data_IF_394474153637
#
_entry.id   IF_394474153637
#
_cell.length_a   1.000
_cell.length_b   1.000
_cell.length_c   1.000
_cell.angle_alpha   90.00
_cell.angle_beta   90.00
_cell.angle_gamma   90.00
#
_symmetry.space_group_name_H-M   'P 1'
#
loop_
_entity.id
_entity.type
_entity.pdbx_description
1 polymer ?
#
# COMPACT_ATOMS: atom_id res chain seq x y z
N UNK A 1 -16.20 12.65 -12.36
CA UNK A 1 -16.79 11.73 -13.28
C UNK A 1 -15.75 10.53 -13.69
N UNK A 2 -16.37 9.51 -12.70
CA UNK A 2 -15.35 8.23 -12.52
C UNK A 2 -14.36 8.45 -11.51
N UNK A 3 -15.28 9.02 -10.49
CA UNK A 3 -13.75 8.54 -8.99
C UNK A 3 -13.52 6.89 -9.23
N UNK A 4 -12.59 6.50 -9.47
CA UNK A 4 -11.92 4.84 -9.57
C UNK A 4 -11.97 5.16 -8.11
N UNK A 5 -12.88 4.51 -6.84
CA UNK A 5 -12.83 3.69 -6.05
C UNK A 5 -12.05 2.47 -6.67
N UNK A 6 -11.30 1.88 -6.65
CA UNK A 6 -10.32 1.36 -5.48
C UNK A 6 -8.91 0.91 -6.22
N UNK A 7 -7.41 0.37 -5.60
CA UNK A 7 -7.59 -0.68 -5.25
C UNK A 7 -7.05 -0.32 -3.07
N UNK A 8 -7.61 -0.76 -2.19
CA UNK A 8 -7.33 -1.20 -0.84
C UNK A 8 -5.67 -1.77 -1.24
N UNK A 9 -4.66 -1.72 -1.58
CA UNK A 9 -3.58 -2.17 -1.69
C UNK A 9 -2.46 -2.46 -1.45
N UNK A 10 -2.42 -3.68 -0.48
CA UNK A 10 -1.44 -3.70 0.87
C UNK A 10 -0.12 -4.42 0.46
N UNK A 11 0.88 -3.83 0.82
CA UNK A 11 2.28 -4.20 0.20
C UNK A 11 2.43 -4.65 1.74
N UNK A 12 3.40 -5.60 1.49
CA UNK A 12 4.04 -6.33 2.80
C UNK A 12 5.81 -6.14 2.43
N UNK A 13 6.21 -6.39 3.18
CA UNK A 13 7.79 -6.05 3.20
C UNK A 13 8.04 -7.45 3.55
N UNK A 14 8.83 -8.16 2.55
CA UNK A 14 9.68 -9.01 2.42
C UNK A 14 9.64 -9.40 3.39
N UNK A 15 9.99 -10.91 3.73
CA UNK A 15 10.55 -11.52 5.17
C UNK A 15 9.54 -11.20 6.24
N UNK A 16 8.13 -10.50 6.49
CA UNK A 16 7.36 -10.31 7.17
C UNK A 16 7.06 -11.39 7.68
N UNK A 17 7.10 -11.77 9.08
CA UNK A 17 6.36 -13.06 10.27
C UNK A 17 5.00 -12.92 9.83
N UNK A 18 4.16 -13.58 9.22
CA UNK A 18 2.65 -13.90 8.96
C UNK A 18 1.91 -14.85 9.99
N UNK A 19 1.31 -14.91 10.29
CA UNK A 19 0.56 -16.09 11.19
C UNK A 19 0.19 -17.35 10.51
N UNK A 20 0.76 -18.65 11.38
CA UNK A 20 0.89 -19.75 10.72
C UNK A 20 0.04 -20.15 9.90
N UNK A 21 -0.12 -20.62 8.85
CA UNK A 21 -1.60 -20.81 7.82
C UNK A 21 -2.08 -19.99 7.25
N UNK A 22 -1.55 -18.53 7.72
CA UNK A 22 -2.17 -17.65 6.39
C UNK A 22 -1.57 -17.51 4.96
N UNK A 23 -1.57 -17.93 4.13
CA UNK A 23 -1.39 -18.37 2.69
C UNK A 23 -1.65 -17.22 2.07
N UNK A 24 -0.74 -15.99 2.24
CA UNK A 24 -1.12 -14.44 1.33
C UNK A 24 -0.31 -14.95 -0.26
N UNK A 25 -1.21 -15.05 -1.34
CA UNK A 25 -0.61 -15.05 -2.58
C UNK A 25 -0.58 -13.48 -2.76
N UNK A 26 0.74 -13.27 -3.14
CA UNK A 26 2.08 -12.13 -3.25
C UNK A 26 2.58 -12.23 -4.78
N UNK A 27 2.86 -10.91 -5.40
CA UNK A 27 3.69 -10.75 -6.14
C UNK A 27 4.90 -9.61 -5.89
N UNK A 28 6.19 -9.81 -6.62
CA UNK A 28 6.88 -8.57 -6.21
C UNK A 28 6.60 -7.11 -6.91
N UNK A 29 6.40 -5.92 -5.80
CA UNK A 29 6.28 -5.00 -6.28
C UNK A 29 7.09 -4.13 -6.73
N UNK A 30 7.98 -3.92 -5.44
CA UNK A 30 9.45 -2.85 -5.18
C UNK A 30 10.77 -4.01 -4.66
N UNK A 31 11.69 -3.69 -5.15
CA UNK A 31 12.45 -4.68 -4.20
C UNK A 31 12.11 -4.25 -2.67
N UNK A 32 12.06 -5.60 -1.92
CA UNK A 32 11.89 -5.16 -0.36
C UNK A 32 9.83 -5.77 0.02
N UNK A 33 9.44 -5.57 -1.32
CA UNK A 33 8.28 -4.77 -0.95
C UNK A 33 6.68 -6.03 -1.87
N UNK A 34 6.16 -6.55 -1.41
CA UNK A 34 5.31 -7.72 -2.54
C UNK A 34 4.14 -7.05 -2.23
N UNK A 35 3.18 -7.06 -3.00
CA UNK A 35 1.62 -6.77 -3.38
C UNK A 35 0.77 -7.95 -2.66
N UNK A 36 -0.24 -7.96 -1.92
CA UNK A 36 -1.13 -8.91 -1.87
C UNK A 36 -2.08 -8.81 -2.65
N UNK A 37 -2.34 -10.44 -3.48
CA UNK A 37 -3.15 -10.72 -4.72
C UNK A 37 -4.33 -11.32 -3.50
N UNK A 38 -5.43 -11.34 -4.38
CA UNK A 38 -6.79 -11.74 -4.81
C UNK A 38 -7.33 -12.13 -3.37
N UNK A 39 -7.23 -11.14 -2.11
CA UNK A 39 -7.37 -10.76 -1.08
C UNK A 39 -7.46 -9.60 -0.75
N UNK A 40 -8.46 -8.97 -0.42
CA UNK A 40 -9.27 -7.63 0.07
C UNK A 40 -8.83 -7.15 1.27
N UNK A 41 -8.97 -5.84 2.20
CA UNK A 41 -8.24 -5.79 3.35
C UNK A 41 -9.27 -6.25 4.24
N UNK A 42 -10.31 -5.93 4.54
CA UNK A 42 -11.04 -6.60 5.80
C UNK A 42 -10.86 -8.39 5.72
N UNK A 43 -10.97 -9.28 4.73
CA UNK A 43 -10.32 -10.62 4.97
C UNK A 43 -9.12 -10.63 5.32
N UNK A 44 -7.92 -9.87 5.01
CA UNK A 44 -6.91 -10.01 5.57
C UNK A 44 -6.57 -9.50 6.82
N UNK A 45 -7.23 -8.26 7.38
CA UNK A 45 -7.02 -8.13 8.22
C UNK A 45 -7.96 -8.96 9.58
N UNK A 46 -9.00 -9.46 9.10
CA UNK A 46 -9.96 -10.60 10.07
C UNK A 46 -9.19 -11.89 9.83
N UNK A 47 -8.31 -12.53 8.59
CA UNK A 47 -7.82 -13.55 8.89
C UNK A 47 -6.56 -13.26 9.83
N UNK A 48 -5.69 -12.35 9.69
CA UNK A 48 -4.81 -11.76 11.09
C UNK A 48 -5.37 -11.92 12.48
N UNK A 49 -6.38 -11.24 12.75
CA UNK A 49 -6.96 -10.97 13.62
C UNK A 49 -7.44 -12.83 14.36
N UNK A 50 -7.65 -13.59 13.28
CA UNK A 50 -8.33 -15.27 13.74
C UNK A 50 -7.28 -15.61 14.38
N UNK A 51 -6.00 -15.46 14.19
CA UNK A 51 -4.80 -15.91 13.97
C UNK A 51 -4.50 -15.89 15.43
N UNK A 52 -4.58 -14.88 16.29
CA UNK A 52 -3.53 -13.80 17.75
C UNK A 52 -3.18 -13.04 16.86
N UNK A 53 -3.25 -12.43 15.67
CA UNK A 53 -1.90 -11.05 15.21
C UNK A 53 -2.93 -9.84 14.86
N UNK A 54 -2.30 -8.93 14.98
CA UNK A 54 -3.22 -7.55 14.63
C UNK A 54 -2.54 -6.81 13.52
N UNK A 55 -3.04 -6.19 13.03
CA UNK A 55 -2.62 -5.23 11.63
C UNK A 55 -3.01 -3.59 12.13
N UNK A 56 -2.23 -3.25 12.76
CA UNK A 56 -2.49 -1.70 13.27
C UNK A 56 -1.90 -0.65 12.44
N UNK A 57 -2.62 0.64 12.17
CA UNK A 57 -2.37 1.60 11.62
C UNK A 57 -1.07 2.50 12.72
N UNK A 58 -0.01 2.93 11.91
CA UNK A 58 1.46 3.54 12.95
C UNK A 58 1.07 5.02 12.84
N UNK A 59 0.49 5.54 11.91
CA UNK A 59 0.20 7.19 11.92
C UNK A 59 -0.22 7.73 10.91
N UNK A 60 -0.37 8.98 10.47
CA UNK A 60 -1.50 9.80 9.50
C UNK A 60 -1.30 9.25 7.88
N UNK A 61 -2.35 9.08 7.45
CA UNK A 61 -1.78 9.67 5.70
C UNK A 61 -0.83 10.04 5.40
N UNK A 62 -0.01 9.33 4.38
CA UNK A 62 1.14 10.13 3.87
C UNK A 62 0.54 10.35 2.28
N UNK A 63 0.75 11.16 1.68
CA UNK A 63 0.45 11.48 0.25
C UNK A 63 1.73 12.40 -0.49
N UNK A 64 1.76 11.48 -1.78
CA UNK A 64 2.40 12.20 -2.88
C UNK A 64 2.02 11.86 -3.96
N UNK A 65 2.52 13.05 -4.75
CA UNK A 65 1.64 13.71 -6.19
C UNK A 65 3.05 13.45 -7.05
N UNK A 66 3.07 12.42 -7.98
CA UNK A 66 3.86 12.86 -8.91
C UNK A 66 3.22 12.92 -10.73
N UNK A 67 4.05 13.24 -11.75
CA UNK A 67 3.93 13.48 -12.97
C UNK A 67 4.01 12.35 -13.99
N UNK A 68 3.57 12.25 -15.11
CA UNK A 68 4.09 11.24 -16.28
C UNK A 68 2.94 11.17 -16.77
N UNK A 69 3.14 9.69 -17.82
CA UNK A 69 2.50 9.16 -18.84
C UNK A 69 1.82 8.00 -18.70
N UNK A 70 2.30 7.36 -17.84
CA UNK A 70 2.17 5.46 -17.60
C UNK A 70 1.77 5.35 -15.75
N UNK A 71 0.50 5.56 -15.94
CA UNK A 71 -0.10 5.73 -14.68
C UNK A 71 0.41 4.61 -14.13
N UNK A 72 0.77 3.23 -14.74
CA UNK A 72 1.43 2.42 -13.35
C UNK A 72 2.60 2.18 -13.09
N UNK A 73 3.66 2.99 -14.25
CA UNK A 73 4.83 3.65 -13.38
C UNK A 73 4.65 4.71 -12.81
N UNK A 74 3.79 5.59 -12.67
CA UNK A 74 3.48 6.81 -12.13
C UNK A 74 3.27 6.29 -10.04
N UNK A 75 2.01 4.90 -10.04
CA UNK A 75 1.94 4.41 -8.93
C UNK A 75 2.84 4.03 -8.37
N UNK A 76 3.85 3.00 -8.80
CA UNK A 76 5.20 2.59 -8.54
C UNK A 76 6.03 3.58 -7.80
N UNK A 77 6.34 4.74 -8.83
CA UNK A 77 7.03 6.21 -8.52
C UNK A 77 6.65 6.48 -6.98
N UNK A 78 5.45 6.82 -7.17
CA UNK A 78 4.68 7.33 -5.80
C UNK A 78 4.71 6.52 -4.73
N UNK A 79 5.10 5.49 -4.37
CA UNK A 79 4.85 4.60 -3.95
C UNK A 79 6.40 4.62 -3.13
N UNK A 80 7.21 4.05 -4.00
CA UNK A 80 9.08 4.52 -3.79
C UNK A 80 9.30 5.76 -3.18
N UNK A 81 8.66 6.31 -3.16
CA UNK A 81 8.83 8.30 -2.46
C UNK A 81 8.21 8.18 -1.17
N UNK A 82 6.88 7.24 -0.94
CA UNK A 82 6.59 7.25 0.36
C UNK A 82 7.01 6.54 1.25
N UNK A 83 7.95 5.41 0.36
CA UNK A 83 8.31 4.16 1.02
C UNK A 83 9.45 5.02 1.54
N UNK A 84 10.45 5.96 1.06
CA UNK A 84 11.73 6.33 1.25
C UNK A 84 11.40 7.73 2.69
N UNK A 85 10.49 8.65 2.60
CA UNK A 85 9.90 8.73 3.61
C UNK A 85 9.77 8.29 5.02
N UNK A 86 8.96 7.29 4.18
CA UNK A 86 8.76 6.39 5.78
C UNK A 86 10.26 5.53 6.25
N UNK A 87 10.84 5.55 5.69
CA UNK A 87 12.26 5.02 6.31
C UNK A 87 12.55 4.76 7.06
N UNK A 88 12.45 5.46 8.33
CA UNK A 88 12.85 6.14 10.07
C UNK A 88 11.62 5.21 10.63
N UNK A 89 10.13 4.96 10.49
CA UNK A 89 9.20 3.89 10.65
C UNK A 89 9.62 2.77 11.18
N UNK A 90 9.22 2.27 12.00
CA UNK A 90 9.50 0.06 12.14
C UNK A 90 7.98 0.02 11.48
N UNK A 91 7.62 0.02 10.38
CA UNK A 91 6.61 -0.53 9.95
C UNK A 91 7.19 -1.87 8.92
N UNK A 92 6.20 -2.92 8.49
CA UNK A 92 6.48 -3.94 7.62
C UNK A 92 5.30 -4.15 6.61
N UNK A 93 4.19 -3.53 6.80
CA UNK A 93 2.94 -3.21 5.60
C UNK A 93 2.82 -1.41 5.46
N UNK A 94 2.16 -1.22 4.39
CA UNK A 94 2.42 -0.11 3.77
C UNK A 94 0.59 -0.54 2.80
N UNK A 95 -0.69 0.41 3.54
CA UNK A 95 -1.64 0.03 2.25
C UNK A 95 -1.54 1.53 1.81
N UNK A 96 -2.10 1.54 0.77
CA UNK A 96 -2.36 2.59 -0.61
C UNK A 96 -4.04 2.36 -0.18
N UNK A 97 -4.35 3.55 0.29
CA UNK A 97 -5.97 4.03 0.61
C UNK A 97 -6.25 4.11 -0.67
N UNK A 98 -5.68 5.41 -1.27
CA UNK A 98 -6.61 5.87 -2.32
C UNK A 98 -5.49 6.38 -3.72
N UNK A 99 -5.69 6.21 -4.88
CA UNK A 99 -4.70 6.65 -5.90
C UNK A 99 -6.08 7.74 -6.48
N UNK A 100 -5.38 9.00 -7.09
CA UNK A 100 -6.23 10.01 -8.02
C UNK A 100 -5.25 10.37 -8.89
N UNK A 101 -5.71 10.28 -10.01
CA UNK A 101 -5.31 11.01 -11.02
C UNK A 101 -6.25 11.92 -11.24
N UNK A 102 -5.79 12.98 -11.97
CA UNK A 102 -6.14 14.34 -12.02
C UNK A 102 -5.61 14.32 -13.55
N UNK A 103 -6.88 14.43 -14.35
CA UNK A 103 -6.72 14.31 -16.20
C UNK A 103 -7.15 16.06 -16.47
N UNK A 104 -7.57 16.82 -15.96
CA UNK A 104 -8.35 18.10 -16.05
C UNK A 104 -6.81 18.99 -16.54
N UNK A 105 -5.88 18.67 -15.88
CA UNK A 105 -4.64 19.38 -16.02
C UNK A 105 -3.78 18.94 -17.28
N UNK A 106 -4.10 18.75 -17.98
CA UNK A 106 -3.03 17.60 -19.11
C UNK A 106 -2.47 19.51 -19.57
N UNK A 107 -1.19 19.58 -19.17
CA UNK A 107 -0.23 20.35 -19.83
C UNK A 107 0.65 19.46 -20.86
N UNK A 108 0.72 19.48 -22.74
CA UNK A 108 1.66 18.73 -23.53
C UNK A 108 1.41 17.17 -23.30
N UNK A 109 0.37 16.74 -22.87
CA UNK A 109 0.22 15.54 -22.92
C UNK A 109 0.37 14.29 -21.05
N UNK A 110 0.51 15.15 -20.25
CA UNK A 110 1.05 14.90 -18.72
C UNK A 110 -0.04 14.78 -17.63
N UNK A 111 0.05 13.77 -17.05
CA UNK A 111 -0.93 13.75 -15.80
C UNK A 111 -0.16 13.78 -14.77
N UNK A 112 -0.98 14.26 -13.81
CA UNK A 112 -0.81 14.29 -12.29
C UNK A 112 -1.66 13.08 -11.95
N UNK A 113 -0.57 12.71 -10.87
CA UNK A 113 -1.29 11.58 -9.85
C UNK A 113 -0.44 11.32 -8.75
N UNK A 114 -1.87 11.75 -7.97
CA UNK A 114 -1.83 11.50 -6.09
C UNK A 114 -1.83 10.02 -5.86
N UNK A 115 -1.12 9.69 -4.68
CA UNK A 115 -1.14 8.15 -4.18
C UNK A 115 -0.95 8.75 -2.08
N UNK A 116 -2.45 8.03 -2.08
CA UNK A 116 -2.11 8.09 -0.50
C UNK A 116 -1.91 7.07 -0.06
N UNK A 117 -1.64 6.85 1.57
CA UNK A 117 -0.79 5.40 1.59
C UNK A 117 -0.90 5.38 3.50
N UNK A 118 -1.07 4.64 4.17
CA UNK A 118 -0.41 4.23 5.73
C UNK A 118 0.14 3.69 5.97
N UNK A 119 1.00 3.98 7.13
CA UNK A 119 2.01 2.53 7.18
C UNK A 119 1.37 1.72 7.80
N UNK A 120 1.49 0.42 8.12
CA UNK A 120 0.69 -0.47 9.17
C UNK A 120 1.97 -1.27 9.70
N UNK A 121 1.68 -2.06 11.05
CA UNK A 121 2.42 -2.90 11.60
C UNK A 121 1.82 -4.16 11.62
N UNK A 122 2.03 -4.87 11.27
CA UNK A 122 1.69 -6.78 11.69
C UNK A 122 2.32 -7.55 12.27
N UNK A 123 1.91 -8.01 13.75
CA UNK A 123 2.47 -8.50 14.44
C UNK A 123 1.10 -9.26 15.68
N UNK A 124 2.27 -10.55 16.18
CA UNK A 124 1.64 -10.87 16.82
C UNK A 124 0.58 -9.99 18.29
N UNK A 125 -0.78 -10.53 18.33
CA UNK A 125 -1.55 -9.91 19.60
C UNK A 125 -0.45 -9.87 20.89
N UNK A 126 -0.40 -8.78 21.79
CA UNK A 126 0.40 -9.05 23.36
C UNK A 126 -0.98 -9.13 24.06
N UNK A 127 -0.61 -10.25 24.15
CA UNK A 127 -1.76 -11.18 25.28
C UNK A 127 -1.47 -10.47 26.99
#
# INVERSE_FOLDING_TARGET
>A
MSDNNTPETILIRESTLLPAGLAVESEVFLPGWRVVKNLDRSTLARNIESANWTSFCMGREIRTTVFGIDEKKMVVRATKEILARLKSEKFNSLEITRVTSVTSERFLGVRSLTVSAQSRLIQKAVV
#
